data_IF_052946806947
#
_entry.id   IF_052946806947
#
_cell.length_a   1.000
_cell.length_b   1.000
_cell.length_c   1.000
_cell.angle_alpha   90.00
_cell.angle_beta   90.00
_cell.angle_gamma   90.00
#
_symmetry.space_group_name_H-M   'P 1'
#
loop_
_entity.id
_entity.type
_entity.pdbx_description
1 polymer ?
#
# COMPACT_ATOMS: atom_id res chain seq x y z
N UNK A 1 17.90 -41.16 46.23
CA UNK A 1 17.16 -41.21 45.31
C UNK A 1 17.34 -40.48 44.34
N UNK A 2 17.37 -40.78 43.61
CA UNK A 2 18.04 -40.55 42.17
C UNK A 2 16.85 -39.95 40.91
N UNK A 3 16.53 -38.45 40.84
CA UNK A 3 15.78 -38.01 39.96
C UNK A 3 15.70 -38.58 38.24
N UNK A 4 14.86 -39.01 37.95
CA UNK A 4 14.91 -40.07 36.67
C UNK A 4 14.01 -38.50 35.72
N UNK A 5 15.00 -38.03 34.75
CA UNK A 5 14.63 -37.39 33.97
C UNK A 5 13.82 -37.88 32.81
N UNK A 6 12.62 -37.33 32.41
CA UNK A 6 12.04 -37.72 31.04
C UNK A 6 12.48 -38.05 29.84
N UNK A 7 12.89 -39.09 29.07
CA UNK A 7 13.65 -39.01 27.56
C UNK A 7 12.96 -38.79 26.96
N UNK A 8 13.42 -38.16 26.00
CA UNK A 8 12.84 -37.46 24.76
C UNK A 8 12.70 -38.23 23.69
N UNK A 9 11.25 -39.33 24.09
CA UNK A 9 10.62 -39.79 23.34
C UNK A 9 9.20 -39.38 22.66
N UNK A 10 9.31 -38.78 21.19
CA UNK A 10 8.20 -38.42 20.12
C UNK A 10 7.25 -37.82 20.36
N UNK A 11 7.17 -36.35 20.17
CA UNK A 11 6.53 -35.49 19.77
C UNK A 11 6.14 -35.54 18.62
N UNK A 12 5.11 -36.19 18.31
CA UNK A 12 4.63 -36.53 16.64
C UNK A 12 4.94 -35.31 15.85
N UNK A 13 4.64 -33.96 15.96
CA UNK A 13 4.81 -33.16 15.55
C UNK A 13 6.73 -32.64 14.79
N UNK A 14 7.50 -32.81 15.74
CA UNK A 14 8.76 -32.98 15.90
C UNK A 14 9.17 -33.97 14.50
N UNK A 15 9.00 -34.89 14.89
CA UNK A 15 9.24 -36.75 13.75
C UNK A 15 8.41 -36.23 12.61
N UNK A 16 7.35 -35.15 12.42
CA UNK A 16 6.55 -34.73 10.95
C UNK A 16 7.44 -33.86 10.47
N UNK A 17 8.12 -32.76 11.35
CA UNK A 17 9.09 -31.44 10.62
C UNK A 17 10.33 -32.06 10.03
N UNK A 18 10.89 -33.23 11.20
CA UNK A 18 11.85 -33.77 10.50
C UNK A 18 12.07 -34.39 9.37
N UNK A 19 11.22 -35.23 9.44
CA UNK A 19 10.52 -36.15 8.21
C UNK A 19 10.32 -34.73 6.66
N UNK A 20 9.62 -34.00 6.79
CA UNK A 20 9.25 -32.97 5.95
C UNK A 20 11.27 -32.24 5.60
N UNK A 21 11.36 -31.58 6.16
CA UNK A 21 13.06 -31.01 6.10
C UNK A 21 14.01 -31.82 5.08
N UNK A 22 14.01 -33.36 5.75
CA UNK A 22 14.75 -34.95 5.09
C UNK A 22 14.01 -34.73 3.33
N UNK A 23 12.52 -34.77 3.13
CA UNK A 23 11.67 -35.03 1.99
C UNK A 23 12.32 -32.79 0.83
N UNK A 24 12.01 -32.43 1.28
CA UNK A 24 12.26 -31.02 1.11
C UNK A 24 13.92 -31.02 0.39
N UNK A 25 14.83 -31.55 1.04
CA UNK A 25 15.86 -31.76 0.69
C UNK A 25 16.20 -32.41 -0.25
N UNK A 26 15.62 -33.51 -0.63
CA UNK A 26 15.55 -34.79 -1.13
C UNK A 26 14.89 -34.07 -3.04
N UNK A 27 13.60 -33.76 -2.70
CA UNK A 27 13.55 -33.09 -3.63
C UNK A 27 14.48 -31.63 -4.32
N UNK A 28 14.67 -30.67 -3.45
CA UNK A 28 15.64 -29.96 -4.04
C UNK A 28 16.83 -30.73 -4.82
N UNK A 29 17.26 -31.45 -4.12
CA UNK A 29 18.76 -32.36 -4.87
C UNK A 29 18.14 -32.91 -6.42
N UNK A 30 17.11 -33.20 -6.13
CA UNK A 30 16.38 -34.11 -7.72
C UNK A 30 15.82 -33.03 -8.69
N UNK A 31 15.82 -31.79 -8.06
CA UNK A 31 15.33 -30.54 -8.77
C UNK A 31 16.44 -30.21 -9.72
N UNK A 32 16.70 -30.49 -10.72
CA UNK A 32 17.76 -30.14 -11.68
C UNK A 32 17.24 -28.79 -12.39
N UNK A 33 17.64 -27.71 -11.92
CA UNK A 33 17.86 -26.59 -12.35
C UNK A 33 17.51 -26.10 -13.82
N UNK A 34 18.51 -26.80 -14.37
CA UNK A 34 19.25 -26.90 -15.97
C UNK A 34 17.87 -26.93 -16.76
N UNK A 35 16.52 -28.19 -16.03
CA UNK A 35 15.32 -28.72 -16.65
C UNK A 35 14.40 -27.78 -16.67
N UNK A 36 14.18 -27.09 -15.03
CA UNK A 36 12.87 -26.31 -14.63
C UNK A 36 12.63 -25.13 -15.19
N UNK A 37 13.63 -24.33 -16.68
CA UNK A 37 13.06 -23.23 -17.31
C UNK A 37 12.52 -23.62 -18.40
N UNK A 38 12.28 -24.96 -19.15
CA UNK A 38 11.83 -25.63 -20.05
C UNK A 38 10.21 -25.60 -20.10
N UNK A 39 9.50 -26.21 -19.06
CA UNK A 39 8.46 -26.75 -18.28
C UNK A 39 7.39 -25.56 -18.27
N UNK A 40 6.35 -25.40 -18.64
CA UNK A 40 5.46 -24.57 -18.27
C UNK A 40 5.05 -24.66 -16.86
N UNK A 41 4.65 -24.04 -15.50
CA UNK A 41 4.43 -24.20 -14.54
C UNK A 41 3.61 -24.91 -13.73
N UNK A 42 2.61 -25.02 -14.74
CA UNK A 42 1.33 -25.90 -13.68
C UNK A 42 2.01 -27.90 -14.23
N UNK A 43 2.67 -28.01 -15.33
CA UNK A 43 3.35 -29.19 -15.21
C UNK A 43 4.65 -29.47 -14.45
N UNK A 44 5.28 -28.62 -14.70
CA UNK A 44 6.32 -29.06 -13.52
C UNK A 44 5.43 -28.79 -12.00
N UNK A 45 4.72 -28.37 -11.54
CA UNK A 45 4.09 -27.90 -10.31
C UNK A 45 3.03 -29.47 -10.40
N UNK A 46 2.74 -30.26 -11.22
CA UNK A 46 1.93 -31.65 -11.51
C UNK A 46 3.09 -32.84 -11.05
N UNK A 47 4.29 -32.30 -11.75
CA UNK A 47 5.59 -33.74 -11.54
C UNK A 47 6.30 -33.31 -10.28
N UNK A 48 6.50 -32.17 -9.51
CA UNK A 48 6.67 -32.20 -8.76
C UNK A 48 5.86 -32.45 -7.53
N UNK A 49 4.53 -32.52 -7.37
CA UNK A 49 3.59 -33.55 -6.20
C UNK A 49 4.00 -34.77 -6.53
N UNK A 50 3.72 -35.33 -7.68
CA UNK A 50 4.20 -36.54 -7.68
C UNK A 50 5.44 -36.85 -7.22
N UNK A 51 6.47 -36.72 -7.66
CA UNK A 51 7.53 -37.16 -6.71
C UNK A 51 7.44 -36.69 -5.24
N UNK A 52 6.80 -35.60 -5.03
CA UNK A 52 6.49 -35.58 -3.41
C UNK A 52 5.46 -36.61 -2.41
N UNK A 53 4.50 -37.09 -3.16
CA UNK A 53 3.77 -38.37 -3.40
C UNK A 53 4.88 -39.39 -3.36
N UNK A 54 5.17 -39.67 -4.24
CA UNK A 54 5.74 -40.73 -4.37
C UNK A 54 7.29 -40.90 -3.41
N UNK A 55 7.66 -39.61 -2.92
CA UNK A 55 8.65 -39.55 -1.91
C UNK A 55 8.34 -40.04 -0.03
N UNK A 56 6.97 -39.61 -0.43
CA UNK A 56 6.76 -39.33 1.12
C UNK A 56 5.87 -41.37 1.08
N UNK A 57 5.63 -41.62 0.18
CA UNK A 57 5.42 -43.48 -0.26
C UNK A 57 6.39 -44.47 0.16
N UNK A 58 7.71 -43.26 -0.09
CA UNK A 58 8.49 -45.11 0.21
C UNK A 58 9.37 -44.65 1.47
N UNK A 59 8.57 -43.88 2.39
CA UNK A 59 9.18 -43.79 3.91
C UNK A 59 9.02 -44.78 4.77
N UNK A 60 9.57 -45.17 5.83
CA UNK A 60 9.06 -46.33 6.69
C UNK A 60 7.87 -45.69 7.44
N UNK A 61 7.72 -44.55 7.83
CA UNK A 61 7.20 -43.61 8.65
C UNK A 61 5.60 -44.00 8.04
N UNK A 62 4.73 -45.03 8.63
CA UNK A 62 3.39 -45.48 8.39
C UNK A 62 2.42 -44.06 8.72
N UNK A 63 2.41 -42.82 7.69
CA UNK A 63 1.51 -41.54 7.72
C UNK A 63 0.45 -42.16 7.35
N UNK A 64 -0.60 -41.68 8.15
CA UNK A 64 -1.78 -41.58 7.59
C UNK A 64 -2.11 -40.73 5.83
N UNK A 65 -3.14 -41.18 5.49
CA UNK A 65 -3.45 -40.47 3.93
C UNK A 65 -3.30 -39.62 4.27
N UNK A 66 -4.96 -38.74 5.57
CA UNK A 66 -4.34 -37.00 5.44
C UNK A 66 -3.06 -36.45 5.78
N UNK A 67 -2.29 -37.23 6.63
CA UNK A 67 -0.96 -36.51 7.11
C UNK A 67 -0.04 -36.45 6.10
N UNK A 68 -0.14 -37.53 4.82
CA UNK A 68 0.79 -37.77 3.65
C UNK A 68 0.47 -36.37 3.02
N UNK A 69 -1.07 -36.09 2.42
CA UNK A 69 -1.72 -34.63 1.96
C UNK A 69 -1.06 -34.02 2.32
N UNK A 70 -1.41 -33.32 3.52
CA UNK A 70 -0.60 -32.17 4.47
C UNK A 70 1.15 -32.13 4.59
N UNK A 71 1.10 -33.04 4.62
CA UNK A 71 2.90 -33.11 3.77
C UNK A 71 3.01 -32.57 2.38
N UNK A 72 2.64 -33.51 1.61
CA UNK A 72 2.78 -32.98 0.34
C UNK A 72 2.42 -31.29 -0.08
N UNK A 73 1.25 -31.04 0.57
CA UNK A 73 0.80 -29.14 0.60
C UNK A 73 1.96 -28.47 0.64
N UNK A 74 2.28 -28.96 2.50
CA UNK A 74 3.13 -28.12 2.81
C UNK A 74 4.88 -28.31 2.31
N UNK A 75 5.21 -29.00 1.33
CA UNK A 75 6.34 -29.03 1.15
C UNK A 75 6.34 -28.18 -0.74
N UNK A 76 5.02 -28.37 -0.87
CA UNK A 76 4.58 -27.77 -2.21
C UNK A 76 4.46 -25.65 -2.12
N UNK A 77 4.12 -25.96 -0.94
CA UNK A 77 4.45 -24.24 -0.14
C UNK A 77 5.41 -24.11 0.01
N UNK A 78 6.38 -24.85 0.51
CA UNK A 78 7.78 -24.19 0.63
C UNK A 78 8.69 -24.31 -0.90
N UNK A 79 8.22 -24.76 -1.95
CA UNK A 79 8.78 -24.97 -2.93
C UNK A 79 8.23 -23.99 -3.74
N UNK A 80 6.92 -23.83 -3.95
CA UNK A 80 6.06 -22.65 -4.68
C UNK A 80 5.31 -21.51 -3.99
N UNK A 81 5.02 -21.27 -2.71
CA UNK A 81 4.35 -20.88 -1.94
C UNK A 81 5.38 -19.87 -0.98
N UNK A 82 5.01 -19.62 -0.18
CA UNK A 82 5.23 -19.11 0.95
C UNK A 82 5.52 -19.92 2.73
N UNK A 83 5.56 -21.30 1.92
CA UNK A 83 6.58 -21.78 2.79
C UNK A 83 5.24 -22.13 4.06
N UNK A 84 5.97 -22.24 5.70
CA UNK A 84 5.22 -22.30 6.84
C UNK A 84 4.06 -21.20 6.86
N UNK A 85 4.52 -20.17 6.35
CA UNK A 85 3.64 -18.86 6.76
C UNK A 85 2.46 -18.59 5.21
N UNK A 86 2.49 -19.73 4.37
CA UNK A 86 1.17 -19.57 3.44
C UNK A 86 -0.61 -19.57 3.93
N UNK A 87 -0.71 -20.40 5.14
CA UNK A 87 -1.72 -20.40 5.34
C UNK A 87 -2.63 -18.87 5.93
N UNK A 88 -1.33 -18.21 6.64
CA UNK A 88 -1.22 -16.91 7.31
C UNK A 88 -1.38 -15.83 5.65
N UNK A 89 -0.24 -15.87 4.75
CA UNK A 89 -0.68 -15.14 3.32
C UNK A 89 -2.41 -15.69 2.54
N UNK A 90 -2.81 -16.47 2.73
CA UNK A 90 -4.08 -16.79 2.12
C UNK A 90 -5.36 -16.72 2.85
N UNK A 91 -4.78 -15.90 4.33
CA UNK A 91 -6.46 -15.15 5.43
C UNK A 91 -6.58 -13.74 4.60
N UNK A 92 -7.78 -13.59 4.20
CA UNK A 92 -8.38 -12.23 4.06
C UNK A 92 -8.25 -11.41 5.25
N UNK A 93 -8.11 -11.51 6.30
CA UNK A 93 -8.25 -10.58 7.45
C UNK A 93 -6.50 -10.64 8.22
N UNK A 94 -6.02 -11.00 7.51
CA UNK A 94 -4.24 -10.97 7.65
C UNK A 94 -3.76 -9.84 6.81
N UNK A 95 -3.31 -8.03 7.36
CA UNK A 95 -2.67 -7.30 5.95
C UNK A 95 -1.28 -7.13 6.15
N UNK A 96 -0.67 -7.74 7.54
CA UNK A 96 0.64 -7.77 7.82
C UNK A 96 1.21 -9.05 8.44
N UNK A 97 2.93 -9.43 8.08
CA UNK A 97 3.20 -10.83 8.63
C UNK A 97 4.49 -10.36 9.40
N UNK A 98 4.72 -10.33 10.70
CA UNK A 98 5.94 -10.13 10.92
C UNK A 98 6.85 -11.14 11.50
N UNK A 99 8.16 -11.39 11.07
CA UNK A 99 8.95 -12.51 11.72
C UNK A 99 10.10 -12.21 12.22
N UNK A 100 10.18 -12.31 13.74
CA UNK A 100 10.99 -11.95 14.45
C UNK A 100 12.07 -13.22 14.82
N UNK A 101 12.46 -13.72 13.70
CA UNK A 101 13.30 -14.80 13.95
C UNK A 101 11.96 -16.64 13.71
N UNK A 102 12.91 -17.68 14.46
CA UNK A 102 12.00 -18.92 14.04
C UNK A 102 10.64 -19.34 14.99
N UNK A 103 11.04 -18.73 16.07
CA UNK A 103 9.86 -19.30 17.11
C UNK A 103 8.92 -17.86 16.91
N UNK A 104 9.01 -16.63 16.31
CA UNK A 104 8.41 -15.37 16.55
C UNK A 104 7.58 -15.05 15.17
N UNK A 105 6.79 -15.36 15.29
CA UNK A 105 5.55 -15.24 13.80
C UNK A 105 4.67 -14.30 14.39
N UNK A 106 4.53 -12.73 14.06
CA UNK A 106 3.20 -12.14 14.20
C UNK A 106 2.15 -11.73 13.26
N UNK A 107 1.00 -11.34 13.30
CA UNK A 107 0.15 -11.14 11.91
C UNK A 107 -0.41 -9.97 12.62
N UNK A 108 -0.91 -9.23 11.59
CA UNK A 108 -1.73 -7.93 12.08
C UNK A 108 -3.02 -8.45 11.64
N UNK A 109 -4.05 -7.86 12.61
CA UNK A 109 -5.59 -8.40 11.85
C UNK A 109 -6.37 -6.73 12.35
N UNK A 110 -7.11 -6.83 11.64
CA UNK A 110 -8.16 -5.25 12.22
C UNK A 110 -7.26 -4.48 13.08
N UNK A 111 -6.05 -4.09 12.48
CA UNK A 111 -5.22 -2.94 13.30
C UNK A 111 -4.89 -3.70 14.87
N UNK A 112 -4.94 -5.30 14.98
CA UNK A 112 -4.21 -5.26 16.20
C UNK A 112 -3.30 -6.28 16.21
N UNK A 113 -1.92 -6.87 16.85
CA UNK A 113 -1.29 -7.12 16.14
C UNK A 113 -1.34 -8.33 17.45
N UNK A 114 -1.04 -10.09 16.87
CA UNK A 114 -0.97 -11.27 17.03
C UNK A 114 0.02 -12.11 16.90
N UNK A 115 0.43 -12.89 17.62
CA UNK A 115 1.02 -13.52 17.68
C UNK A 115 0.86 -15.05 17.32
N UNK A 116 0.99 -16.04 16.37
CA UNK A 116 0.81 -17.02 15.40
C UNK A 116 1.37 -18.14 16.52
N UNK A 117 0.93 -19.54 15.86
CA UNK A 117 1.41 -20.95 16.25
C UNK A 117 2.69 -21.19 14.85
N UNK A 118 2.83 -20.51 14.00
CA UNK A 118 3.33 -20.83 13.32
C UNK A 118 4.67 -20.91 13.25
N UNK A 119 5.84 -21.81 12.70
CA UNK A 119 7.56 -21.85 13.34
C UNK A 119 8.04 -22.33 11.96
N UNK A 120 9.34 -22.03 12.00
CA UNK A 120 10.39 -22.27 11.07
C UNK A 120 10.96 -23.00 11.79
N UNK A 121 12.18 -24.23 11.42
CA UNK A 121 12.37 -24.80 11.78
C UNK A 121 13.79 -24.22 12.57
N UNK A 122 14.45 -23.53 12.18
CA UNK A 122 15.77 -22.83 12.37
C UNK A 122 16.18 -21.32 11.92
N UNK A 123 16.67 -20.82 12.01
CA UNK A 123 17.33 -19.45 11.44
C UNK A 123 18.10 -19.70 10.38
N UNK A 124 18.37 -20.92 10.03
CA UNK A 124 19.20 -21.45 8.56
C UNK A 124 17.66 -21.70 7.69
N UNK A 125 16.62 -22.23 7.89
CA UNK A 125 15.34 -22.47 6.95
C UNK A 125 15.13 -20.84 6.89
N UNK A 126 15.00 -20.06 7.62
CA UNK A 126 14.46 -18.51 7.77
C UNK A 126 15.37 -17.83 6.88
N UNK A 127 16.63 -17.66 6.51
CA UNK A 127 17.29 -17.31 5.91
C UNK A 127 17.41 -18.04 4.61
N UNK A 128 16.76 -19.11 4.19
CA UNK A 128 16.80 -20.02 2.80
C UNK A 128 15.19 -19.46 2.34
N UNK A 129 14.55 -19.10 2.98
CA UNK A 129 12.77 -18.70 2.59
C UNK A 129 13.12 -17.38 2.63
N UNK A 130 13.82 -16.48 3.21
CA UNK A 130 14.04 -15.10 2.70
C UNK A 130 14.85 -14.66 0.99
N UNK A 131 16.17 -15.60 1.13
CA UNK A 131 16.83 -15.49 0.11
C UNK A 131 15.72 -16.20 -1.28
N UNK A 132 15.12 -16.93 -1.52
CA UNK A 132 14.12 -17.66 -2.33
C UNK A 132 12.92 -16.54 -2.44
N UNK A 133 12.65 -16.06 -2.18
CA UNK A 133 11.24 -15.11 -1.87
C UNK A 133 11.83 -13.86 -2.38
N UNK A 134 13.24 -13.32 -2.01
CA UNK A 134 13.77 -12.17 -2.81
C UNK A 134 14.31 -12.29 -3.76
N UNK A 135 14.80 -13.83 -4.31
CA UNK A 135 15.46 -13.51 -5.73
C UNK A 135 14.82 -14.30 -6.74
N UNK A 136 13.41 -14.67 -6.36
CA UNK A 136 12.01 -14.59 -7.68
C UNK A 136 12.02 -13.16 -7.56
N UNK A 137 11.51 -12.33 -6.33
CA UNK A 137 11.31 -10.57 -6.49
C UNK A 137 12.69 -10.45 -7.78
N UNK A 138 13.67 -10.78 -8.51
CA UNK A 138 15.15 -10.50 -8.79
C UNK A 138 16.15 -9.50 -7.98
N UNK A 139 15.63 -9.25 -6.77
CA UNK A 139 16.61 -8.84 -5.86
C UNK A 139 17.74 -9.73 -5.22
N UNK A 140 18.49 -9.65 -4.08
CA UNK A 140 20.18 -10.11 -3.78
C UNK A 140 19.89 -9.94 -1.88
N UNK A 141 20.00 -10.68 -1.34
CA UNK A 141 20.38 -10.33 0.11
C UNK A 141 20.91 -11.96 0.69
N UNK A 142 22.17 -10.88 0.83
CA UNK A 142 23.56 -11.95 1.79
C UNK A 142 24.16 -11.09 2.41
N UNK A 143 25.68 -11.65 3.45
CA UNK A 143 26.18 -10.83 4.23
C UNK A 143 26.51 -9.55 3.18
N UNK A 144 27.40 -9.34 2.17
CA UNK A 144 27.33 -7.90 2.17
C UNK A 144 26.16 -6.79 1.78
N UNK A 145 25.27 -7.37 1.43
CA UNK A 145 23.87 -6.81 1.21
C UNK A 145 22.72 -7.09 2.07
N UNK A 146 22.88 -6.96 3.72
CA UNK A 146 22.38 -7.78 4.91
C UNK A 146 20.75 -7.45 4.90
N UNK A 147 20.71 -6.13 4.14
CA UNK A 147 18.73 -5.63 3.93
C UNK A 147 18.42 -5.71 2.22
N UNK A 148 16.96 -5.62 2.47
CA UNK A 148 16.46 -6.01 1.30
C UNK A 148 15.00 -5.57 1.25
N UNK A 149 14.66 -4.44 0.51
CA UNK A 149 13.13 -3.86 0.21
C UNK A 149 12.91 -5.08 -1.08
N UNK A 150 11.60 -5.82 -0.86
CA UNK A 150 10.92 -6.39 -2.20
C UNK A 150 9.19 -6.21 -2.60
N UNK A 151 8.80 -6.44 -3.69
CA UNK A 151 7.84 -7.01 -4.11
C UNK A 151 7.53 -7.85 -4.70
N UNK A 152 6.77 -8.88 -3.94
CA UNK A 152 6.21 -10.41 -4.12
C UNK A 152 5.62 -10.66 -5.39
N UNK A 153 5.64 -11.67 -5.72
CA UNK A 153 4.38 -12.34 -7.11
C UNK A 153 3.21 -11.45 -6.17
N UNK A 154 2.66 -11.97 -5.77
CA UNK A 154 1.03 -11.84 -5.48
C UNK A 154 1.33 -10.12 -4.95
N UNK A 155 2.03 -9.05 -5.48
CA UNK A 155 1.91 -7.47 -5.29
C UNK A 155 2.48 -7.41 -3.87
N UNK A 156 2.76 -7.86 -2.80
CA UNK A 156 3.03 -7.82 -1.23
C UNK A 156 4.09 -6.94 -0.91
N UNK A 157 4.74 -6.53 -0.22
CA UNK A 157 6.07 -5.92 0.14
C UNK A 157 6.30 -6.68 0.71
N UNK A 158 8.01 -7.15 0.73
CA UNK A 158 8.73 -7.95 1.93
C UNK A 158 9.87 -6.88 1.83
N UNK A 159 10.01 -6.44 3.40
CA UNK A 159 11.28 -6.06 4.22
C UNK A 159 12.30 -7.06 4.58
N UNK A 160 13.21 -7.17 4.52
CA UNK A 160 14.11 -8.57 5.18
C UNK A 160 15.48 -7.78 5.82
N UNK A 161 15.57 -8.07 6.85
CA UNK A 161 17.22 -7.48 7.38
C UNK A 161 17.95 -9.09 7.88
N UNK A 162 18.69 -9.53 7.80
CA UNK A 162 19.83 -10.63 7.98
C UNK A 162 21.00 -10.12 9.31
N UNK A 163 21.50 -11.27 10.07
CA UNK A 163 23.46 -10.94 10.09
C UNK A 163 23.91 -10.73 9.10
N UNK A 164 24.87 -9.33 10.00
CA UNK A 164 25.23 -8.81 11.16
C UNK A 164 23.94 -7.78 11.38
N UNK A 165 23.27 -7.36 10.66
CA UNK A 165 22.65 -6.07 11.21
C UNK A 165 21.82 -6.62 12.07
N UNK A 166 20.82 -7.69 11.79
CA UNK A 166 19.61 -8.88 12.62
C UNK A 166 20.18 -9.25 13.87
N UNK A 167 20.93 -8.63 15.03
CA UNK A 167 21.60 -8.87 15.92
C UNK A 167 21.25 -11.23 16.60
N UNK A 168 20.17 -11.10 16.49
CA UNK A 168 18.95 -11.85 17.00
C UNK A 168 18.76 -12.98 15.93
N UNK A 169 19.17 -12.76 14.46
CA UNK A 169 19.02 -13.90 13.80
C UNK A 169 18.26 -12.64 12.18
N UNK A 170 18.18 -13.66 11.37
CA UNK A 170 16.84 -12.75 10.36
C UNK A 170 15.41 -12.59 10.42
N UNK A 171 14.89 -11.58 9.90
CA UNK A 171 13.73 -10.75 10.12
C UNK A 171 13.02 -10.44 8.92
N UNK A 172 12.28 -10.69 8.85
CA UNK A 172 11.08 -10.11 7.92
C UNK A 172 9.67 -9.55 8.26
N UNK A 173 9.68 -8.64 7.77
CA UNK A 173 7.82 -7.88 6.99
C UNK A 173 7.29 -7.78 6.31
N UNK A 174 6.60 -8.70 6.40
CA UNK A 174 5.35 -8.43 4.87
C UNK A 174 4.39 -7.86 5.26
N UNK A 175 3.92 -7.07 4.43
CA UNK A 175 2.48 -5.72 4.13
C UNK A 175 1.76 -6.44 2.78
N UNK A 176 0.95 -7.09 3.45
CA UNK A 176 -0.26 -7.74 2.14
C UNK A 176 -0.63 -7.08 1.47
N UNK A 177 -0.41 -6.99 0.17
CA UNK A 177 -1.45 -6.86 -1.12
C UNK A 177 -2.62 -7.25 -0.58
N UNK A 178 -4.08 -6.18 -0.58
CA UNK A 178 -5.39 -6.49 -0.39
C UNK A 178 -5.83 -6.78 -1.84
N UNK A 179 -6.27 -7.74 -1.26
CA UNK A 179 -7.14 -8.34 -2.52
C UNK A 179 -8.58 -7.73 -3.01
N UNK A 180 -9.09 -7.07 -1.91
CA UNK A 180 -10.21 -6.59 -2.05
C UNK A 180 -10.05 -4.84 -1.70
N UNK A 181 -10.25 -3.98 -2.37
CA UNK A 181 -9.83 -2.44 -2.03
C UNK A 181 -11.36 -2.25 -1.99
N UNK A 182 -10.72 -1.35 -0.26
CA UNK A 182 -12.22 -0.39 -0.22
C UNK A 182 -12.84 0.61 -1.49
N UNK A 183 -13.78 0.50 -1.35
CA UNK A 183 -14.90 1.61 -2.79
C UNK A 183 -15.14 2.51 -1.98
N UNK A 184 -15.21 3.71 -2.70
CA UNK A 184 -15.68 5.03 -2.33
C UNK A 184 -16.99 4.80 -0.84
N UNK A 185 -18.10 4.28 -1.45
CA UNK A 185 -19.23 3.72 -1.06
C UNK A 185 -18.90 3.12 0.39
N UNK A 186 -17.65 2.49 0.39
CA UNK A 186 -17.48 1.67 1.98
C UNK A 186 -16.91 3.54 2.75
N UNK A 187 -16.26 3.91 2.57
CA UNK A 187 -15.62 4.77 3.14
C UNK A 187 -16.98 5.77 3.88
N UNK A 188 -17.75 6.15 3.08
CA UNK A 188 -19.39 6.65 3.78
C UNK A 188 -19.65 6.14 4.64
N UNK A 189 -19.78 4.38 4.15
CA UNK A 189 -20.49 3.76 5.52
C UNK A 189 -19.42 3.52 6.69
N UNK A 190 -18.34 3.48 6.76
CA UNK A 190 -17.46 3.49 7.65
C UNK A 190 -17.38 5.10 8.33
N UNK A 191 -18.18 5.92 7.97
CA UNK A 191 -17.98 7.18 8.58
C UNK A 191 -16.81 7.92 8.05
N UNK A 192 -16.09 7.33 7.21
CA UNK A 192 -14.66 8.66 7.11
C UNK A 192 -14.73 9.65 6.75
N UNK A 193 -16.17 9.98 5.58
CA UNK A 193 -16.48 11.01 4.77
C UNK A 193 -18.11 11.13 4.62
N UNK A 194 -18.73 12.03 4.44
CA UNK A 194 -20.22 11.65 4.14
C UNK A 194 -20.28 11.97 2.61
N UNK A 195 -22.02 11.41 2.25
CA UNK A 195 -21.72 11.54 0.74
C UNK A 195 -21.99 12.78 0.10
N UNK A 196 -22.29 13.70 0.54
CA UNK A 196 -21.89 15.23 -0.09
C UNK A 196 -20.65 15.32 -0.05
N UNK A 197 -19.86 15.24 0.67
CA UNK A 197 -18.03 15.40 0.67
C UNK A 197 -17.68 14.27 -0.31
N UNK A 198 -18.20 13.32 -0.29
CA UNK A 198 -17.60 12.28 -1.40
C UNK A 198 -18.46 12.60 -2.88
N UNK A 199 -19.34 12.86 -3.30
CA UNK A 199 -19.94 13.81 -4.40
C UNK A 199 -19.32 14.80 -4.42
N UNK A 200 -19.09 16.27 -3.83
CA UNK A 200 -17.87 16.95 -4.11
C UNK A 200 -16.28 16.52 -4.68
N UNK A 201 -15.95 16.02 -4.03
CA UNK A 201 -14.66 15.48 -4.58
C UNK A 201 -14.93 14.42 -5.93
N UNK A 202 -15.83 13.89 -5.87
CA UNK A 202 -16.41 12.95 -7.44
C UNK A 202 -16.84 14.24 -8.55
N UNK A 203 -17.03 14.98 -8.41
CA UNK A 203 -17.76 16.35 -9.12
C UNK A 203 -15.83 17.45 -9.53
N UNK A 204 -14.69 17.20 -8.59
CA UNK A 204 -13.64 17.98 -8.57
C UNK A 204 -12.95 17.25 -9.56
N UNK A 205 -13.00 15.60 -9.23
CA UNK A 205 -12.21 15.03 -10.34
C UNK A 205 -12.40 14.72 -11.53
N UNK A 206 -14.07 14.58 -11.42
CA UNK A 206 -14.70 14.80 -12.98
C UNK A 206 -13.65 15.86 -14.01
N UNK A 207 -14.45 16.94 -13.21
CA UNK A 207 -14.14 18.38 -13.82
C UNK A 207 -12.80 19.05 -13.74
N UNK A 208 -11.88 17.82 -13.50
CA UNK A 208 -10.22 18.56 -13.55
C UNK A 208 -9.74 19.28 -12.85
N UNK A 209 -10.06 19.23 -11.72
CA UNK A 209 -9.64 19.63 -10.61
C UNK A 209 -8.28 19.17 -10.26
N UNK A 210 -7.28 19.80 -9.58
CA UNK A 210 -6.04 19.28 -9.17
C UNK A 210 -6.20 19.16 -7.82
N UNK A 211 -6.11 17.69 -7.01
CA UNK A 211 -5.91 18.19 -5.87
C UNK A 211 -5.20 17.22 -4.45
N UNK A 212 -4.93 17.44 -3.95
CA UNK A 212 -3.59 16.73 -2.80
C UNK A 212 -4.19 16.44 -2.05
N UNK A 213 -4.33 15.26 -1.33
CA UNK A 213 -4.23 14.16 -0.48
C UNK A 213 -3.52 13.89 0.65
N UNK A 214 -3.44 15.06 1.96
CA UNK A 214 -2.29 15.30 2.97
C UNK A 214 -2.94 14.42 4.31
N UNK A 215 -1.98 14.08 4.97
CA UNK A 215 -2.42 13.22 6.17
C UNK A 215 -0.74 12.34 6.59
N UNK A 216 -1.10 12.05 7.71
CA UNK A 216 -0.03 10.86 8.66
C UNK A 216 -0.03 9.63 8.22
N UNK A 217 1.23 8.83 8.43
CA UNK A 217 1.48 7.60 8.21
C UNK A 217 0.42 6.67 8.32
N UNK A 218 -0.61 5.88 7.82
CA UNK A 218 -1.58 4.98 7.96
C UNK A 218 -3.47 5.88 7.84
N UNK A 219 -3.08 7.04 7.53
CA UNK A 219 -4.20 7.52 7.67
C UNK A 219 -5.26 7.22 6.08
N UNK A 220 -5.04 6.81 5.57
CA UNK A 220 -6.05 6.14 4.33
C UNK A 220 -5.63 7.07 3.33
N UNK A 221 -4.70 8.11 2.70
CA UNK A 221 -4.46 9.12 1.93
C UNK A 221 -4.28 7.87 0.67
N UNK A 222 -3.10 7.13 0.20
CA UNK A 222 -3.36 6.53 -0.76
C UNK A 222 -4.66 5.88 -1.25
N UNK A 223 -5.37 5.36 -0.64
CA UNK A 223 -6.51 4.72 -0.92
C UNK A 223 -7.76 5.84 -1.30
N UNK A 224 -7.88 6.68 -0.60
CA UNK A 224 -8.81 8.24 -0.97
C UNK A 224 -8.44 8.58 -2.54
N UNK A 225 -7.01 8.35 -2.61
CA UNK A 225 -6.47 8.82 -3.78
C UNK A 225 -6.91 7.47 -4.63
N UNK A 226 -6.97 6.30 -4.70
CA UNK A 226 -7.25 5.28 -4.92
C UNK A 226 -9.45 4.88 -5.59
N UNK A 227 -9.89 5.33 -4.60
CA UNK A 227 -11.14 5.30 -4.67
C UNK A 227 -11.03 6.78 -5.74
N UNK A 228 -11.16 7.61 -5.59
CA UNK A 228 -11.23 9.17 -6.74
C UNK A 228 -10.92 9.03 -7.71
N UNK A 229 -9.53 8.06 -7.89
CA UNK A 229 -8.98 7.77 -9.58
C UNK A 229 -10.28 7.05 -10.07
N UNK A 230 -11.44 6.28 -9.86
CA UNK A 230 -12.38 5.51 -10.45
C UNK A 230 -13.00 6.25 -10.60
N UNK A 231 -13.39 7.72 -11.09
CA UNK A 231 -14.31 8.60 -11.44
C UNK A 231 -13.55 9.44 -12.37
N UNK A 232 -12.42 9.33 -12.67
CA UNK A 232 -11.43 9.65 -13.64
C UNK A 232 -12.11 9.26 -15.07
N UNK A 233 -12.97 9.76 -16.07
CA UNK A 233 -13.15 9.08 -17.46
C UNK A 233 -11.98 8.12 -17.92
N UNK A 234 -12.85 7.53 -18.47
CA UNK A 234 -12.00 6.53 -19.74
C UNK A 234 -11.59 6.56 -20.94
N UNK A 235 -12.05 7.44 -21.30
CA UNK A 235 -11.09 8.64 -21.96
C UNK A 235 -10.10 9.00 -22.13
N UNK A 236 -9.46 9.10 -20.47
CA UNK A 236 -8.36 9.96 -20.45
C UNK A 236 -7.34 8.75 -20.22
N UNK A 237 -6.04 9.16 -21.00
CA UNK A 237 -4.54 8.59 -20.52
C UNK A 237 -4.16 9.11 -19.10
N UNK A 238 -3.62 7.99 -18.20
CA UNK A 238 -3.80 8.22 -16.69
C UNK A 238 -1.78 7.79 -16.59
N UNK A 239 -1.06 8.66 -16.48
CA UNK A 239 0.60 8.04 -15.67
C UNK A 239 0.37 7.83 -14.51
N UNK A 240 0.76 6.83 -13.88
CA UNK A 240 1.03 6.65 -12.32
C UNK A 240 2.41 6.53 -11.60
N UNK A 241 2.87 7.30 -11.11
CA UNK A 241 4.40 7.46 -10.51
C UNK A 241 4.77 7.29 -9.14
N UNK A 242 4.92 6.27 -8.68
CA UNK A 242 4.93 5.55 -7.19
C UNK A 242 6.35 5.42 -6.66
N UNK A 243 6.56 5.40 -5.67
CA UNK A 243 7.87 4.53 -5.40
C UNK A 243 7.67 3.23 -5.16
N UNK A 244 6.66 2.58 -4.54
CA UNK A 244 6.33 1.26 -4.99
C UNK A 244 4.58 1.41 -5.51
N UNK A 245 4.35 0.66 -6.72
CA UNK A 245 2.86 0.61 -7.31
C UNK A 245 1.94 -0.09 -5.87
N UNK A 246 0.99 1.03 -5.72
CA UNK A 246 -0.20 1.02 -4.81
C UNK A 246 -1.54 1.06 -5.54
N UNK A 247 -1.57 2.18 -6.46
CA UNK A 247 -2.63 2.40 -7.28
C UNK A 247 -2.88 1.35 -8.16
N UNK A 248 -4.63 1.03 -8.39
CA UNK A 248 -4.91 0.03 -8.59
C UNK A 248 -6.14 0.74 -9.91
N UNK A 249 -5.68 1.55 -10.78
CA UNK A 249 -6.57 2.40 -11.39
C UNK A 249 -7.52 1.18 -12.24
N UNK A 250 -8.69 1.55 -12.59
CA UNK A 250 -9.69 0.97 -13.59
C UNK A 250 -9.98 1.15 -15.06
N UNK A 251 -9.29 2.33 -15.08
CA UNK A 251 -9.21 3.23 -16.43
C UNK A 251 -8.40 1.80 -17.43
N UNK A 252 -9.04 1.94 -18.59
CA UNK A 252 -8.73 1.25 -19.94
C UNK A 252 -7.23 1.59 -20.31
N UNK A 253 -6.42 3.02 -20.40
CA UNK A 253 -5.11 3.58 -20.76
C UNK A 253 -4.67 4.37 -19.48
N UNK A 254 -4.08 3.19 -18.61
CA UNK A 254 -3.52 3.63 -17.56
C UNK A 254 -1.92 2.75 -17.70
N UNK A 255 -0.78 3.67 -17.28
CA UNK A 255 0.82 3.88 -17.40
C UNK A 255 1.03 3.82 -16.03
N UNK A 256 1.53 2.82 -15.57
CA UNK A 256 1.76 2.29 -13.97
C UNK A 256 3.37 2.48 -14.25
N UNK A 257 4.17 3.53 -13.47
CA UNK A 257 5.42 3.47 -13.80
C UNK A 257 5.89 3.71 -12.42
N UNK A 258 7.19 2.87 -11.70
CA UNK A 258 7.58 2.31 -10.49
C UNK A 258 8.78 3.26 -10.35
N UNK A 259 9.53 3.64 -9.48
CA UNK A 259 10.93 4.15 -8.98
C UNK A 259 11.67 2.82 -9.21
N UNK A 260 13.10 3.29 -9.43
CA UNK A 260 14.17 2.26 -9.52
C UNK A 260 15.16 2.84 -8.46
N UNK A 261 15.60 1.84 -6.63
CA UNK A 261 16.77 2.57 -6.60
C UNK A 261 17.59 2.24 -7.56
N UNK A 262 18.71 2.60 -6.66
CA UNK A 262 19.99 1.90 -7.59
C UNK A 262 20.27 0.53 -7.19
N UNK A 263 21.05 0.24 -7.92
CA UNK A 263 21.97 -1.47 -7.76
C UNK A 263 22.76 -1.25 -6.54
N UNK A 264 23.07 -2.61 -6.22
CA UNK A 264 24.49 -2.38 -5.35
C UNK A 264 25.85 -2.17 -5.47
N UNK A 265 26.25 -1.44 -6.83
CA UNK A 265 27.35 -0.38 -7.06
C UNK A 265 26.31 1.00 -7.25
N UNK A 266 25.55 0.94 -6.39
CA UNK A 266 25.22 2.66 -6.53
C UNK A 266 24.39 3.18 -7.83
N UNK A 267 24.48 2.06 -8.68
CA UNK A 267 24.20 2.70 -10.18
C UNK A 267 22.82 2.61 -11.12
N UNK A 268 22.39 2.96 -11.52
CA UNK A 268 20.92 3.07 -12.10
C UNK A 268 19.36 3.50 -11.80
N UNK A 269 19.72 4.38 -10.47
CA UNK A 269 18.42 4.90 -10.01
C UNK A 269 17.49 5.41 -11.34
N UNK A 270 16.41 5.45 -10.66
CA UNK A 270 15.63 6.37 -11.73
C UNK A 270 14.43 6.90 -10.61
N UNK A 271 14.90 8.01 -10.21
CA UNK A 271 13.50 9.06 -9.48
C UNK A 271 12.76 9.28 -9.67
N UNK A 272 11.56 9.75 -8.81
CA UNK A 272 9.91 10.33 -9.20
C UNK A 272 9.98 10.96 -9.71
N UNK A 273 11.31 12.17 -10.16
CA UNK A 273 11.43 13.19 -10.54
C UNK A 273 11.22 12.62 -12.01
N UNK A 274 12.66 11.76 -12.58
CA UNK A 274 12.87 11.41 -13.83
C UNK A 274 11.44 10.63 -14.59
N UNK A 275 10.76 10.37 -13.91
CA UNK A 275 9.07 9.30 -14.53
C UNK A 275 8.17 10.46 -14.54
N UNK A 276 8.26 11.49 -13.53
CA UNK A 276 7.33 12.72 -13.71
C UNK A 276 7.91 13.47 -14.94
N UNK A 277 9.45 14.01 -15.35
CA UNK A 277 9.70 14.31 -16.48
C UNK A 277 9.09 13.57 -17.89
N UNK A 278 9.61 12.37 -17.59
CA UNK A 278 9.45 10.94 -18.57
C UNK A 278 7.90 11.16 -19.15
N UNK A 279 7.14 11.07 -17.99
CA UNK A 279 5.78 11.12 -18.35
C UNK A 279 4.71 11.77 -19.26
N UNK A 280 5.58 13.16 -19.22
CA UNK A 280 5.15 14.64 -19.86
C UNK A 280 5.50 14.02 -21.33
N UNK A 281 6.24 13.40 -21.88
CA UNK A 281 6.51 12.98 -23.22
C UNK A 281 5.43 11.58 -23.62
N UNK A 282 4.55 10.98 -22.90
CA UNK A 282 4.08 9.89 -23.17
C UNK A 282 2.61 10.33 -23.43
N UNK A 283 2.76 11.86 -23.79
CA UNK A 283 0.86 12.24 -23.70
C UNK A 283 -0.15 12.00 -23.05
N UNK A 284 -0.38 11.99 -21.85
CA UNK A 284 -1.07 11.56 -20.38
C UNK A 284 -2.04 13.48 -20.84
N UNK A 285 -3.27 12.36 -20.53
CA UNK A 285 -4.03 13.41 -19.96
C UNK A 285 -4.32 13.60 -18.57
N UNK A 286 -3.53 13.11 -17.62
CA UNK A 286 -3.31 12.80 -16.10
C UNK A 286 -2.06 12.54 -16.05
N UNK A 287 -1.20 12.99 -14.81
CA UNK A 287 -0.07 12.22 -13.94
C UNK A 287 -0.22 12.69 -12.45
N UNK A 288 -0.69 11.07 -12.04
CA UNK A 288 -0.84 10.92 -10.85
C UNK A 288 0.70 10.36 -10.44
N UNK A 289 1.00 11.39 -8.73
CA UNK A 289 2.02 11.16 -8.26
C UNK A 289 1.65 10.50 -6.75
N UNK A 290 1.73 9.48 -6.56
CA UNK A 290 0.93 8.16 -5.76
C UNK A 290 1.15 8.80 -4.64
N UNK A 291 2.50 9.49 -3.86
CA UNK A 291 3.33 10.17 -2.93
C UNK A 291 4.26 10.79 -3.09
N UNK A 292 4.26 12.35 -2.87
CA UNK A 292 5.15 13.51 -2.85
C UNK A 292 6.10 13.25 -1.93
N UNK A 293 7.63 13.37 -2.16
CA UNK A 293 8.53 13.76 -0.52
C UNK A 293 9.91 14.56 -1.35
N UNK A 294 9.78 14.58 -2.21
CA UNK A 294 11.02 15.29 -2.69
C UNK A 294 10.55 16.64 -3.62
N UNK A 295 12.03 16.57 -4.35
CA UNK A 295 12.14 17.57 -5.99
C UNK A 295 10.96 17.20 -6.96
N UNK A 296 10.84 16.35 -7.03
CA UNK A 296 9.53 15.79 -7.65
C UNK A 296 8.43 16.77 -8.02
N UNK A 297 7.95 17.18 -6.88
CA UNK A 297 6.76 18.56 -6.69
C UNK A 297 7.06 19.34 -7.58
N UNK A 298 8.04 19.51 -7.89
CA UNK A 298 8.44 21.08 -8.66
C UNK A 298 7.80 20.70 -10.38
N UNK A 299 7.98 19.77 -10.95
CA UNK A 299 8.29 19.04 -12.12
C UNK A 299 6.64 18.64 -12.54
N UNK A 300 5.84 18.32 -11.21
CA UNK A 300 4.50 18.02 -10.92
C UNK A 300 3.62 18.89 -10.80
N UNK A 301 3.79 20.02 -10.27
CA UNK A 301 3.56 21.33 -10.34
C UNK A 301 3.60 21.93 -12.04
N UNK A 302 4.31 21.83 -12.64
CA UNK A 302 4.79 21.97 -13.81
C UNK A 302 3.39 21.29 -14.97
N UNK A 303 3.41 20.18 -14.90
CA UNK A 303 2.18 19.34 -15.46
C UNK A 303 1.03 19.80 -15.11
N UNK A 304 0.85 19.74 -14.13
CA UNK A 304 -0.47 20.38 -13.21
C UNK A 304 -0.70 21.53 -13.91
N UNK A 305 0.07 22.38 -14.21
CA UNK A 305 0.20 23.62 -14.85
C UNK A 305 -0.13 23.92 -16.56
N UNK A 306 0.36 23.05 -17.35
CA UNK A 306 0.78 22.51 -18.31
C UNK A 306 -0.14 21.34 -19.37
N UNK A 307 -1.26 21.68 -18.94
CA UNK A 307 -2.42 20.98 -19.60
C UNK A 307 -2.39 19.23 -19.10
N UNK A 308 -1.71 19.43 -17.96
CA UNK A 308 -2.37 17.82 -17.30
C UNK A 308 -3.21 18.13 -16.30
N UNK A 309 -4.33 18.78 -16.71
CA UNK A 309 -4.82 19.23 -15.28
C UNK A 309 -5.86 18.09 -14.63
N UNK A 310 -6.36 18.18 -13.49
CA UNK A 310 -7.10 16.63 -12.61
C UNK A 310 -6.42 15.90 -12.04
N UNK A 311 -4.89 16.16 -12.32
CA UNK A 311 -3.53 15.61 -11.40
C UNK A 311 -4.13 15.28 -9.70
N UNK A 312 -3.57 14.30 -9.20
CA UNK A 312 -3.69 14.53 -8.38
C UNK A 312 -2.37 13.43 -7.53
N UNK A 313 -2.19 13.94 -6.10
CA UNK A 313 -0.93 13.53 -4.67
C UNK A 313 -1.21 13.37 -3.86
N UNK A 314 -0.48 12.48 -2.98
CA UNK A 314 -0.60 12.58 -1.65
C UNK A 314 0.98 13.16 -1.07
N UNK A 315 0.82 13.70 0.33
CA UNK A 315 1.63 14.15 0.42
C UNK A 315 1.56 13.86 2.55
N UNK A 316 2.57 13.98 2.96
CA UNK A 316 2.56 13.67 4.34
C UNK A 316 2.58 15.29 4.98
N UNK A 317 1.40 15.37 5.63
CA UNK A 317 1.94 16.55 6.42
C UNK A 317 0.60 16.59 7.81
N UNK A 318 0.07 17.38 8.82
CA UNK A 318 0.03 17.40 9.92
C UNK A 318 -1.83 18.30 9.60
N UNK A 319 -1.98 19.09 8.84
CA UNK A 319 -2.97 19.90 8.54
C UNK A 319 -2.68 19.67 6.20
N UNK A 320 -3.55 21.45 6.72
CA UNK A 320 -3.49 21.25 4.67
C UNK A 320 -2.71 22.70 4.29
N UNK A 321 -2.57 23.18 5.42
CA UNK A 321 -1.74 24.34 5.70
C UNK A 321 -0.13 23.79 5.49
N UNK A 322 0.26 23.13 6.00
CA UNK A 322 1.37 22.22 6.75
C UNK A 322 1.56 21.32 5.32
N UNK A 323 1.05 21.02 4.76
CA UNK A 323 0.86 20.39 3.37
C UNK A 323 1.18 21.34 2.37
N UNK A 324 0.98 22.18 2.29
CA UNK A 324 2.04 23.76 1.13
C UNK A 324 3.38 23.89 1.74
N UNK A 325 3.17 23.99 3.40
CA UNK A 325 4.77 24.43 3.58
C UNK A 325 6.11 23.33 2.87
N UNK A 326 5.51 21.96 3.62
CA UNK A 326 6.08 20.98 2.97
C UNK A 326 6.30 20.85 1.65
N UNK A 327 5.31 21.34 0.79
CA UNK A 327 5.24 21.24 -1.02
C UNK A 327 6.69 22.29 -0.68
N UNK A 328 6.46 23.40 -0.06
CA UNK A 328 7.37 24.34 -0.72
C UNK A 328 8.81 23.81 -0.37
N UNK A 329 9.18 23.25 1.11
CA UNK A 329 10.33 22.70 1.20
C UNK A 329 10.91 21.84 0.03
N UNK A 330 10.02 20.90 -0.58
CA UNK A 330 10.14 20.07 -1.63
C UNK A 330 10.68 20.84 -2.60
N UNK A 331 10.47 21.75 -3.24
CA UNK A 331 10.35 22.67 -4.42
C UNK A 331 12.21 22.66 -3.72
N UNK A 332 12.38 23.17 -2.72
CA UNK A 332 14.13 23.67 -3.06
C UNK A 332 14.72 22.46 -2.38
N UNK A 333 14.35 20.86 -2.43
CA UNK A 333 15.11 19.85 -2.54
C UNK A 333 15.32 19.72 -4.60
N UNK A 334 14.46 20.25 -5.48
CA UNK A 334 14.59 19.96 -6.58
C UNK A 334 15.74 20.78 -7.00
N UNK A 335 16.86 21.69 -6.49
CA UNK A 335 18.31 22.06 -6.55
C UNK A 335 17.79 23.07 -7.36
N UNK A 336 16.85 23.86 -8.07
CA UNK A 336 15.94 24.80 -8.49
C UNK A 336 15.77 26.02 -7.46
N UNK A 337 17.10 27.11 -7.32
CA UNK A 337 16.30 28.53 -7.02
C UNK A 337 15.09 28.89 -7.17
N UNK A 338 13.96 28.84 -6.35
CA UNK A 338 12.93 29.96 -6.34
C UNK A 338 12.78 30.59 -5.31
N UNK A 339 12.14 31.77 -5.47
CA UNK A 339 12.19 32.51 -4.43
C UNK A 339 10.28 32.12 -3.63
N UNK A 340 11.06 32.50 -2.53
CA UNK A 340 9.57 31.70 -1.59
C UNK A 340 8.03 32.34 -2.19
N UNK A 341 8.30 33.46 -2.25
CA UNK A 341 7.33 34.16 -3.23
C UNK A 341 6.50 33.40 -4.29
N UNK A 342 7.20 33.16 -5.02
CA UNK A 342 7.13 32.56 -6.73
C UNK A 342 6.98 31.22 -6.30
N UNK A 343 7.64 30.24 -5.58
CA UNK A 343 7.42 29.24 -4.90
C UNK A 343 5.61 28.63 -4.85
N UNK A 344 5.24 29.82 -3.82
CA UNK A 344 4.01 29.56 -3.05
C UNK A 344 2.89 30.13 -4.24
N UNK A 345 3.14 31.34 -5.06
CA UNK A 345 2.58 31.76 -6.21
C UNK A 345 2.06 30.32 -7.16
N UNK A 346 3.25 29.72 -7.34
CA UNK A 346 3.44 28.19 -8.44
C UNK A 346 2.52 27.37 -7.69
N UNK A 347 2.25 27.00 -6.23
CA UNK A 347 1.77 26.40 -5.69
C UNK A 347 0.19 26.48 -5.70
N UNK A 348 -0.31 27.79 -5.76
CA UNK A 348 -1.56 28.52 -5.69
C UNK A 348 -2.43 28.70 -6.75
N UNK A 349 -1.63 28.66 -8.26
CA UNK A 349 -2.24 28.48 -9.43
C UNK A 349 -2.15 26.89 -9.69
N UNK A 350 -1.73 26.38 -9.09
CA UNK A 350 -1.55 24.55 -9.76
C UNK A 350 -2.38 23.65 -9.24
N UNK A 351 -2.65 24.31 -7.57
CA UNK A 351 -3.36 22.90 -7.18
C UNK A 351 -4.79 24.30 -6.23
N UNK A 352 -6.10 23.42 -6.42
CA UNK A 352 -7.24 23.76 -6.17
C UNK A 352 -7.94 23.35 -5.00
N UNK A 353 -7.71 21.92 -4.79
CA UNK A 353 -8.43 21.75 -3.68
C UNK A 353 -7.36 20.50 -2.62
N UNK A 354 -7.54 20.74 -1.83
CA UNK A 354 -6.65 20.46 -0.26
C UNK A 354 -7.59 19.31 0.80
N UNK A 355 -7.02 18.26 0.51
CA UNK A 355 -8.58 17.06 1.49
C UNK A 355 -7.24 16.37 2.38
N UNK A 356 -7.44 16.69 3.76
CA UNK A 356 -6.70 16.13 5.11
C UNK A 356 -7.48 14.89 5.23
N UNK A 357 -6.29 14.04 5.38
CA UNK A 357 -6.90 12.93 6.53
C UNK A 357 -6.54 12.80 7.92
N UNK A 358 -6.98 12.28 8.70
CA UNK A 358 -6.50 11.72 9.75
C UNK A 358 -6.83 10.15 10.36
N UNK A 359 -6.20 9.14 11.38
CA UNK A 359 -6.32 8.38 11.65
C UNK A 359 -6.51 8.56 13.04
N UNK A 360 -7.54 9.05 13.82
CA UNK A 360 -7.96 9.02 14.84
C UNK A 360 -7.30 8.41 16.00
N UNK A 361 -7.27 8.88 17.16
CA UNK A 361 -6.69 7.43 17.99
C UNK A 361 -7.61 6.42 18.83
N UNK A 362 -8.87 6.52 18.01
CA UNK A 362 -9.86 5.34 18.21
C UNK A 362 -9.22 4.44 17.21
N UNK A 363 -8.51 4.97 16.01
CA UNK A 363 -7.97 3.77 15.05
C UNK A 363 -8.83 3.96 13.87
N UNK A 364 -10.44 4.74 14.11
CA UNK A 364 -11.20 5.11 12.64
C UNK A 364 -10.37 6.56 12.13
N UNK A 365 -10.39 6.19 10.62
CA UNK A 365 -9.75 7.13 9.69
C UNK A 365 -10.73 7.95 9.09
N UNK A 366 -10.60 9.54 9.20
CA UNK A 366 -11.77 10.59 9.11
C UNK A 366 -10.95 11.54 7.99
N UNK A 367 -11.72 11.87 6.87
CA UNK A 367 -11.46 13.44 6.00
C UNK A 367 -11.76 14.27 7.33
N UNK A 368 -10.79 15.04 7.58
CA UNK A 368 -10.73 16.34 8.73
C UNK A 368 -11.18 17.22 8.06
N UNK A 369 -10.36 17.50 6.88
CA UNK A 369 -10.81 19.08 6.55
C UNK A 369 -10.84 19.08 4.60
N UNK A 370 -11.60 19.62 4.19
CA UNK A 370 -11.36 19.59 2.73
C UNK A 370 -11.53 21.04 2.34
N UNK A 371 -10.16 21.82 2.22
CA UNK A 371 -9.83 23.18 1.52
C UNK A 371 -9.57 23.36 0.12
N UNK A 372 -10.47 24.79 0.39
CA UNK A 372 -9.89 25.28 -1.23
C UNK A 372 -8.89 26.31 -0.87
N UNK A 373 -7.82 26.06 -2.10
CA UNK A 373 -6.87 27.06 -2.54
C UNK A 373 -7.18 28.13 -3.23
N UNK A 374 -7.42 29.14 -2.30
CA UNK A 374 -8.04 30.21 -3.50
C UNK A 374 -7.35 31.18 -4.05
N UNK A 375 -5.48 30.94 -4.01
CA UNK A 375 -4.60 31.94 -4.12
C UNK A 375 -3.75 32.35 -3.14
N UNK A 376 -2.95 33.21 -3.86
CA UNK A 376 -1.37 33.82 -3.10
C UNK A 376 -1.49 35.28 -3.38
N UNK A 377 -1.64 35.58 -1.85
CA UNK A 377 -1.34 37.50 -2.07
C UNK A 377 -0.85 38.18 -1.17
N UNK A 378 0.47 38.36 -1.30
CA UNK A 378 1.97 38.92 -0.47
C UNK A 378 2.44 37.67 0.37
N UNK A 379 2.65 36.54 -0.50
CA UNK A 379 3.56 35.43 0.02
C UNK A 379 2.76 34.91 1.38
N UNK A 380 0.95 35.00 1.21
CA UNK A 380 0.26 34.38 1.72
C UNK A 380 -0.75 33.39 1.16
N UNK A 381 -1.17 32.35 1.64
CA UNK A 381 -2.10 31.43 1.32
C UNK A 381 -3.60 31.54 1.81
N UNK A 382 -4.11 31.87 0.79
CA UNK A 382 -6.23 32.45 0.99
C UNK A 382 -6.29 30.73 0.87
N UNK A 383 -7.22 30.34 2.15
CA UNK A 383 -7.47 29.05 2.64
C UNK A 383 -8.67 28.99 2.91
N UNK A 384 -9.62 28.51 2.30
CA UNK A 384 -10.71 28.30 2.63
C UNK A 384 -11.31 26.85 2.85
N UNK A 385 -11.95 26.69 4.26
CA UNK A 385 -12.35 25.42 4.11
C UNK A 385 -14.11 25.09 4.07
N UNK A 386 -14.31 24.07 3.11
CA UNK A 386 -15.66 23.44 2.41
C UNK A 386 -15.65 22.63 4.11
N UNK A 387 -15.43 21.95 3.99
CA UNK A 387 -16.00 20.87 5.04
C UNK A 387 -14.86 20.50 5.92
N UNK A 388 -15.72 20.52 7.58
CA UNK A 388 -14.33 19.91 8.21
C UNK A 388 -15.10 19.72 9.07
N UNK A 389 -14.60 18.14 9.97
CA UNK A 389 -14.61 17.25 10.82
C UNK A 389 -14.45 18.02 12.29
N UNK A 390 -15.65 17.60 13.42
CA UNK A 390 -15.17 18.13 14.43
C UNK A 390 -15.13 17.01 15.97
N UNK A 391 -14.11 16.73 16.22
CA UNK A 391 -14.48 15.37 17.75
C UNK A 391 -14.71 16.49 18.42
N UNK A 392 -15.98 15.47 19.92
CA UNK A 392 -16.36 15.96 20.98
C UNK A 392 -15.89 15.28 21.70
N UNK A 393 -15.49 14.06 21.52
CA UNK A 393 -14.76 13.58 22.68
C UNK A 393 -14.89 11.78 22.03
N UNK A 394 -14.58 10.76 22.59
CA UNK A 394 -14.74 9.60 23.02
C UNK A 394 -16.38 8.73 23.60
N UNK A 395 -16.74 7.75 22.91
CA UNK A 395 -17.90 7.41 23.26
C UNK A 395 -17.53 5.97 24.66
N UNK A 396 -18.77 5.52 25.27
CA UNK A 396 -18.34 4.63 26.14
C UNK A 396 -17.86 3.40 25.57
N UNK A 397 -18.03 2.84 24.07
CA UNK A 397 -17.45 2.00 23.57
C UNK A 397 -16.27 2.34 22.86
N UNK A 398 -15.77 3.70 23.18
CA UNK A 398 -13.99 3.89 22.66
C UNK A 398 -13.66 4.19 21.33
N UNK A 399 -15.12 4.69 20.84
CA UNK A 399 -15.24 4.90 19.36
C UNK A 399 -15.08 6.70 19.43
N UNK A 400 -14.88 7.24 18.64
CA UNK A 400 -14.90 8.58 18.48
C UNK A 400 -16.23 9.75 17.91
N UNK A 401 -16.64 10.45 19.04
CA UNK A 401 -17.37 11.28 19.40
C UNK A 401 -17.55 12.50 18.87
N UNK A 402 -18.09 12.62 17.24
CA UNK A 402 -17.66 13.71 16.44
C UNK A 402 -18.68 14.49 15.44
N UNK A 403 -19.06 15.31 14.15
CA UNK A 403 -19.22 15.52 13.38
C UNK A 403 -18.78 15.93 12.22
N UNK A 404 -19.21 15.76 10.93
CA UNK A 404 -19.06 16.48 10.04
C UNK A 404 -19.60 18.04 9.84
N UNK A 405 -19.19 18.79 9.40
CA UNK A 405 -19.86 20.37 9.08
C UNK A 405 -19.74 21.18 7.47
N UNK A 406 -20.49 21.13 7.07
CA UNK A 406 -20.25 22.42 5.58
C UNK A 406 -20.10 23.58 6.62
N UNK A 407 -19.10 24.50 5.73
CA UNK A 407 -18.75 25.78 6.55
C UNK A 407 -19.68 27.28 6.37
N UNK A 408 -20.38 26.41 5.16
CA UNK A 408 -21.15 27.93 4.33
C UNK A 408 -20.36 28.09 3.63
N UNK A 409 -19.35 28.19 3.43
CA UNK A 409 -18.23 29.00 2.29
C UNK A 409 -18.89 27.99 1.30
N UNK A 410 -18.98 28.86 -0.16
CA UNK A 410 -19.29 28.64 -1.44
C UNK A 410 -17.81 28.57 -1.98
N UNK A 411 -17.43 27.11 -2.65
CA UNK A 411 -16.56 27.45 -3.44
C UNK A 411 -16.17 28.10 -4.47
N UNK A 412 -14.93 28.85 -4.96
CA UNK A 412 -14.83 29.40 -6.17
C UNK A 412 -14.77 28.68 -6.93
N UNK A 413 -14.16 27.44 -6.83
CA UNK A 413 -14.13 26.08 -7.94
C UNK A 413 -15.47 26.13 -8.65
N UNK A 414 -16.66 26.44 -8.41
CA UNK A 414 -17.90 26.09 -8.57
C UNK A 414 -18.26 26.16 -10.51
N UNK A 415 -17.22 27.39 -10.67
CA UNK A 415 -17.43 28.16 -11.68
C UNK A 415 -16.63 27.45 -12.86
N UNK A 416 -15.32 27.16 -12.56
CA UNK A 416 -14.56 25.91 -13.28
C UNK A 416 -15.60 24.63 -13.34
N UNK A 417 -16.18 24.23 -12.44
CA UNK A 417 -16.86 22.85 -12.31
C UNK A 417 -18.37 22.82 -13.60
N UNK A 418 -18.82 23.99 -13.56
CA UNK A 418 -20.28 24.25 -14.10
C UNK A 418 -19.76 24.51 -15.84
N UNK A 419 -18.51 25.27 -15.68
CA UNK A 419 -18.37 25.19 -17.28
C UNK A 419 -17.68 24.49 -17.88
N UNK A 420 -17.54 23.30 -17.36
CA UNK A 420 -17.12 21.99 -17.62
C UNK A 420 -18.53 20.90 -17.80
N UNK A 421 -19.51 21.25 -17.01
CA UNK A 421 -20.63 20.81 -17.64
C UNK A 421 -21.51 20.05 -16.04
N UNK A 422 -20.18 20.38 -14.94
CA UNK A 422 -20.60 19.73 -13.41
C UNK A 422 -21.19 20.71 -12.81
N UNK A 423 -22.59 20.72 -12.73
CA UNK A 423 -23.37 21.60 -11.86
C UNK A 423 -23.82 20.85 -10.41
N UNK A 424 -23.16 21.37 -9.21
CA UNK A 424 -23.03 20.99 -7.71
C UNK A 424 -24.29 22.25 -7.22
N UNK A 425 -25.22 21.49 -6.75
CA UNK A 425 -26.57 22.24 -5.88
C UNK A 425 -25.74 23.19 -4.93
N UNK A 426 -25.88 24.37 -4.80
CA UNK A 426 -25.42 25.64 -2.90
C UNK A 426 -25.87 24.42 -1.72
N UNK A 427 -26.66 24.40 -1.69
CA UNK A 427 -26.81 23.95 -0.53
C UNK A 427 -26.67 22.61 -0.20
N UNK A 428 -25.67 21.90 -0.91
CA UNK A 428 -23.89 21.51 -0.36
C UNK A 428 -23.49 21.96 0.19
N UNK A 429 -23.18 23.23 0.13
CA UNK A 429 -22.01 24.28 1.35
C UNK A 429 -22.65 25.36 2.25
N UNK A 430 -24.29 24.98 2.31
CA UNK A 430 -25.15 25.52 3.81
C UNK A 430 -24.45 25.30 4.61
N UNK A 431 -24.12 26.18 5.36
CA UNK A 431 -23.35 25.87 6.78
C UNK A 431 -24.69 25.02 7.28
N UNK A 432 -24.05 23.72 7.74
CA UNK A 432 -25.13 22.86 8.72
C UNK A 432 -24.06 21.51 8.90
N UNK A 433 -24.06 20.73 9.96
CA UNK A 433 -24.23 19.27 10.37
C UNK A 433 -24.62 18.51 9.53
N UNK A 434 -23.65 17.71 9.33
CA UNK A 434 -23.54 16.95 7.84
C UNK A 434 -23.58 15.40 8.34
N UNK A 435 -24.68 14.71 7.91
CA UNK A 435 -25.56 13.33 8.65
C UNK A 435 -24.50 12.33 7.74
N UNK A 436 -24.19 11.21 8.22
CA UNK A 436 -23.65 10.00 7.92
C UNK A 436 -24.34 9.35 7.89
N UNK A 437 -24.78 9.69 6.27
CA UNK A 437 -25.90 8.47 5.85
C UNK A 437 -25.36 7.59 4.65
N UNK A 438 -25.48 6.19 5.14
CA UNK A 438 -25.39 5.40 3.39
C UNK A 438 -26.37 6.07 2.46
N UNK A 439 -26.14 6.14 1.72
CA UNK A 439 -26.28 6.29 0.06
C UNK A 439 -28.04 4.96 0.62
N UNK A 440 -29.42 5.29 0.54
CA UNK A 440 -29.81 4.01 0.23
C UNK A 440 -29.65 3.63 -0.83
N UNK A 441 -30.13 2.41 -1.11
CA UNK A 441 -29.84 1.26 -2.23
C UNK A 441 -30.86 2.46 -2.77
N UNK A 442 -30.40 2.83 -4.14
CA UNK A 442 -31.38 3.23 -5.52
C UNK A 442 -31.44 2.18 -6.37
N UNK A 443 -32.42 0.94 -6.29
CA UNK A 443 -33.01 0.35 -6.65
C UNK A 443 -34.39 0.71 -6.93
N UNK A 444 -34.49 1.58 -8.18
CA UNK A 444 -35.53 1.32 -8.83
C UNK A 444 -35.34 2.03 -10.75
#
# INVERSE_FOLDING_TARGET
MIDARPTLADDPRQAFQQLKTRLHRQMVDAIDLSKAGELPERELRSQLRALAMHLCAQQAVALAAEDREIMVREIMDEIYGFGPIEPLMCDPEVSDVLINGPDAVFVERNGRLERTDVRFANHEHLLHFIQRLVGRAGRRIDEVSPMVDAKLPDGSRLNAVIPPLALRGPTVSIRRFKTRALVLEDMVRLGSLTSEMADFLVACVRGRLNLVISGGTGAGKTTLLNNLSRFIPETERVVTIEQTAELQLQQTDVVALETRPPNVEGRGEITQRDLVKNSLRMRPDRVIVGEARGGEVLDMLQAMNTGHDGSMSTVHANDTRDALDRMELMIALSGVELPTLIARQYLASAIQILVHMTRLSTGERKVVRITELCGCHDGVYQLEDIFVYRMSGIDSEGRARGAFYATGYEPRVLKRLSARGYDIPLELFAARELEVRPRGDASS
#
